data_IF_791745143727
#
_entry.id   IF_791745143727
#
_cell.length_a   1.000
_cell.length_b   1.000
_cell.length_c   1.000
_cell.angle_alpha   90.00
_cell.angle_beta   90.00
_cell.angle_gamma   90.00
#
_symmetry.space_group_name_H-M   'P 1'
#
loop_
_entity.id
_entity.type
_entity.pdbx_description
1 polymer ?
#
# COMPACT_ATOMS: atom_id res chain seq x y z
N UNK A 1 0.74 -22.06 -44.13
CA UNK A 1 -0.09 -21.94 -42.93
C UNK A 1 0.15 -22.69 -41.90
N UNK A 2 1.77 -23.80 -41.72
CA UNK A 2 1.55 -24.81 -41.06
C UNK A 2 2.93 -24.43 -40.35
N UNK A 3 3.86 -23.65 -40.19
CA UNK A 3 5.27 -23.82 -39.16
C UNK A 3 5.13 -22.99 -38.07
N UNK A 4 4.16 -22.49 -37.61
CA UNK A 4 4.06 -21.80 -36.47
C UNK A 4 3.59 -22.15 -34.76
N UNK A 5 2.50 -23.57 -35.30
CA UNK A 5 1.64 -24.51 -34.44
C UNK A 5 3.14 -25.12 -33.68
N UNK A 6 3.93 -25.62 -34.52
CA UNK A 6 4.90 -26.49 -34.26
C UNK A 6 5.90 -26.14 -33.00
N UNK A 7 6.12 -25.16 -32.96
CA UNK A 7 6.77 -24.44 -32.06
C UNK A 7 6.69 -24.32 -30.64
N UNK A 8 5.11 -24.03 -30.93
CA UNK A 8 4.11 -23.98 -29.28
C UNK A 8 3.58 -25.31 -28.67
N UNK A 9 3.83 -26.17 -29.89
CA UNK A 9 3.04 -27.49 -29.10
C UNK A 9 4.58 -28.19 -28.75
N UNK A 10 5.37 -27.81 -29.53
CA UNK A 10 6.98 -29.04 -29.12
C UNK A 10 7.23 -27.92 -27.36
N UNK A 11 7.25 -27.26 -27.50
CA UNK A 11 7.55 -26.66 -26.27
C UNK A 11 6.70 -26.79 -25.41
N UNK A 12 5.22 -26.68 -25.17
CA UNK A 12 4.67 -26.79 -24.26
C UNK A 12 4.71 -28.24 -23.41
N UNK A 13 4.86 -29.40 -24.76
CA UNK A 13 5.11 -30.82 -24.76
C UNK A 13 6.29 -31.60 -24.08
N UNK A 14 7.43 -30.93 -24.88
CA UNK A 14 8.62 -30.91 -24.14
C UNK A 14 9.25 -30.48 -22.63
N UNK A 15 7.79 -29.53 -22.12
CA UNK A 15 7.85 -28.78 -20.89
C UNK A 15 7.35 -29.86 -20.08
N UNK A 16 5.76 -29.75 -20.41
CA UNK A 16 5.19 -30.82 -19.61
C UNK A 16 5.50 -32.08 -19.14
N UNK A 17 6.22 -32.82 -19.81
CA UNK A 17 7.27 -34.54 -19.79
C UNK A 17 8.24 -33.92 -18.38
N UNK A 18 8.71 -33.36 -17.78
CA UNK A 18 9.25 -32.89 -16.81
C UNK A 18 8.86 -32.32 -15.46
N UNK A 19 7.44 -32.25 -15.21
CA UNK A 19 6.77 -31.30 -14.59
C UNK A 19 5.79 -31.94 -13.34
N UNK A 20 6.82 -32.37 -12.12
CA UNK A 20 6.26 -32.67 -11.10
C UNK A 20 6.96 -31.88 -9.89
N UNK A 21 8.11 -31.12 -10.36
CA UNK A 21 9.03 -30.79 -9.36
C UNK A 21 9.04 -29.22 -8.99
N UNK A 22 8.18 -28.49 -10.13
CA UNK A 22 8.66 -26.45 -10.27
C UNK A 22 7.29 -25.99 -10.26
N UNK A 23 6.55 -25.49 -9.31
CA UNK A 23 5.50 -24.71 -9.53
C UNK A 23 5.76 -23.45 -10.69
N UNK A 24 6.35 -22.75 -9.78
CA UNK A 24 7.46 -21.93 -10.37
C UNK A 24 6.98 -21.51 -12.10
N UNK A 25 7.43 -22.99 -12.65
CA UNK A 25 7.83 -23.24 -13.89
C UNK A 25 6.17 -22.84 -14.66
N UNK A 26 5.36 -23.60 -13.99
CA UNK A 26 3.70 -24.00 -14.55
C UNK A 26 3.18 -22.52 -14.55
N UNK A 27 3.17 -21.75 -13.37
CA UNK A 27 2.72 -20.12 -13.58
C UNK A 27 3.64 -19.44 -14.67
N UNK A 28 4.48 -19.82 -15.13
CA UNK A 28 5.65 -18.96 -15.75
C UNK A 28 4.67 -19.60 -16.96
N UNK A 29 4.85 -20.50 -17.76
CA UNK A 29 4.32 -20.83 -18.83
C UNK A 29 2.92 -20.61 -19.30
N UNK A 30 1.81 -20.38 -17.83
CA UNK A 30 0.46 -20.20 -18.21
C UNK A 30 0.46 -18.52 -18.35
N UNK A 31 1.41 -18.14 -17.35
CA UNK A 31 1.72 -16.17 -18.07
C UNK A 31 1.80 -16.26 -19.65
N UNK A 32 2.88 -16.91 -20.13
CA UNK A 32 3.12 -16.71 -21.46
C UNK A 32 2.11 -17.28 -22.54
N UNK A 33 2.09 -18.70 -21.92
CA UNK A 33 0.54 -19.17 -22.92
C UNK A 33 -0.72 -18.05 -23.05
N UNK A 34 -0.88 -17.32 -21.53
CA UNK A 34 -2.01 -16.36 -21.82
C UNK A 34 -2.13 -15.32 -22.85
N UNK A 35 -0.63 -14.65 -22.84
CA UNK A 35 -0.17 -13.95 -23.48
C UNK A 35 -0.18 -13.96 -25.00
N UNK A 36 0.20 -14.92 -25.28
CA UNK A 36 0.61 -15.80 -27.00
C UNK A 36 -0.89 -15.71 -27.20
N UNK A 37 -1.74 -16.05 -26.56
CA UNK A 37 -3.32 -16.02 -27.12
C UNK A 37 -4.04 -14.60 -27.17
N UNK A 38 -3.66 -13.60 -26.68
CA UNK A 38 -3.81 -12.97 -26.71
C UNK A 38 -3.11 -11.94 -27.65
N UNK A 39 -2.16 -12.08 -28.28
CA UNK A 39 -1.32 -11.70 -29.02
C UNK A 39 -2.08 -12.24 -30.54
N UNK A 40 -2.50 -13.35 -30.67
CA UNK A 40 -3.55 -14.05 -31.39
C UNK A 40 -4.62 -13.66 -31.80
N UNK A 41 -5.54 -13.12 -30.72
CA UNK A 41 -6.60 -12.70 -30.80
C UNK A 41 -6.53 -11.23 -31.08
N UNK A 42 -5.74 -10.35 -31.08
CA UNK A 42 -5.45 -9.04 -31.04
C UNK A 42 -4.46 -8.89 -32.67
N UNK A 43 -4.51 -10.04 -33.22
CA UNK A 43 -3.58 -10.00 -34.41
C UNK A 43 -2.45 -9.59 -34.50
N UNK A 44 -1.69 -9.96 -33.62
CA UNK A 44 -0.38 -9.04 -33.40
C UNK A 44 0.72 -9.81 -34.78
N UNK A 45 1.94 -9.22 -35.12
CA UNK A 45 2.68 -10.17 -36.17
C UNK A 45 3.67 -10.98 -34.87
N UNK A 46 4.46 -11.51 -35.62
CA UNK A 46 5.52 -11.73 -34.90
C UNK A 46 6.44 -11.46 -33.86
N UNK A 47 7.25 -10.19 -34.37
CA UNK A 47 8.12 -8.96 -34.13
C UNK A 47 7.24 -8.97 -32.92
N UNK A 48 5.73 -8.09 -32.91
CA UNK A 48 5.14 -7.34 -31.93
C UNK A 48 4.50 -8.32 -30.65
N UNK A 49 4.63 -10.00 -30.89
CA UNK A 49 4.45 -10.61 -30.07
C UNK A 49 5.44 -10.87 -29.40
N UNK A 50 6.71 -10.76 -30.25
CA UNK A 50 8.32 -11.57 -29.80
C UNK A 50 8.53 -10.42 -28.35
N UNK A 51 8.20 -9.13 -29.09
CA UNK A 51 8.56 -7.93 -28.19
C UNK A 51 7.88 -7.76 -26.78
N UNK A 52 6.44 -8.07 -27.20
CA UNK A 52 5.72 -8.20 -25.66
C UNK A 52 5.69 -9.04 -24.54
N UNK A 53 6.45 -10.40 -25.31
CA UNK A 53 6.53 -11.23 -24.30
C UNK A 53 8.07 -10.76 -23.92
N UNK A 54 8.75 -10.02 -24.35
CA UNK A 54 10.18 -9.25 -24.03
C UNK A 54 9.79 -8.34 -22.43
N UNK A 55 8.68 -7.62 -23.31
CA UNK A 55 8.54 -6.10 -22.24
C UNK A 55 8.20 -7.28 -20.57
N UNK A 56 7.03 -7.76 -21.08
CA UNK A 56 6.44 -8.62 -19.95
C UNK A 56 7.48 -9.71 -19.33
N UNK A 57 8.26 -9.88 -19.78
CA UNK A 57 9.63 -11.10 -18.76
C UNK A 57 10.22 -10.07 -18.20
N UNK A 58 10.38 -9.09 -18.82
CA UNK A 58 11.80 -7.88 -18.03
C UNK A 58 10.49 -7.50 -16.83
N UNK A 59 9.26 -6.67 -17.29
CA UNK A 59 8.56 -6.14 -15.98
C UNK A 59 8.40 -7.18 -14.85
N UNK A 60 8.46 -8.64 -15.31
CA UNK A 60 8.01 -9.62 -14.51
C UNK A 60 8.78 -9.95 -13.21
N UNK A 61 10.00 -9.59 -14.07
CA UNK A 61 11.67 -9.77 -13.47
C UNK A 61 11.72 -8.84 -12.21
N UNK A 62 11.81 -7.44 -12.66
CA UNK A 62 11.70 -6.16 -12.30
C UNK A 62 10.69 -6.31 -10.94
N UNK A 63 9.60 -6.59 -11.33
CA UNK A 63 8.73 -7.31 -10.20
C UNK A 63 9.40 -7.86 -9.02
N UNK A 64 10.06 -8.78 -9.43
CA UNK A 64 10.38 -9.90 -8.73
C UNK A 64 11.97 -9.98 -7.68
N UNK A 65 12.17 -8.82 -8.21
CA UNK A 65 13.30 -8.59 -7.74
C UNK A 65 13.49 -7.98 -6.53
N UNK A 66 12.60 -7.75 -5.90
CA UNK A 66 12.15 -6.86 -4.80
C UNK A 66 11.58 -7.36 -4.22
N UNK A 67 10.89 -7.93 -2.58
CA UNK A 67 10.23 -8.43 -1.51
C UNK A 67 9.17 -6.79 -1.76
N UNK A 68 9.75 -5.39 -1.56
CA UNK A 68 8.67 -4.53 -1.39
C UNK A 68 7.40 -4.26 -2.58
N UNK A 69 6.29 -3.72 -2.15
CA UNK A 69 5.85 -3.58 -3.02
C UNK A 69 5.97 -2.23 -4.05
N UNK A 70 5.74 -2.50 -5.02
CA UNK A 70 6.83 -1.93 -6.32
C UNK A 70 5.69 -1.31 -7.59
N UNK A 71 4.10 -2.05 -7.32
CA UNK A 71 3.18 -2.12 -8.39
C UNK A 71 3.41 -0.79 -9.46
N UNK A 72 3.90 0.32 -8.51
CA UNK A 72 3.65 1.64 -9.47
C UNK A 72 4.76 1.80 -10.18
N UNK A 73 5.94 1.30 -9.96
CA UNK A 73 7.02 1.39 -10.88
C UNK A 73 6.75 -0.11 -11.68
N UNK A 74 6.29 -1.04 -11.55
CA UNK A 74 6.15 -1.94 -12.71
C UNK A 74 4.90 -1.14 -13.97
N UNK A 75 4.08 -0.87 -13.38
CA UNK A 75 3.23 -0.24 -14.23
C UNK A 75 3.68 0.53 -15.04
N UNK A 76 4.94 1.74 -14.41
CA UNK A 76 5.43 2.54 -15.20
C UNK A 76 6.47 2.32 -16.12
N UNK A 77 7.13 1.11 -15.61
CA UNK A 77 7.45 0.31 -16.19
C UNK A 77 7.59 -0.34 -17.79
N UNK A 78 6.35 -0.71 -17.52
CA UNK A 78 6.11 -1.53 -18.94
C UNK A 78 5.14 -0.06 -19.72
N UNK A 79 5.13 0.68 -19.21
CA UNK A 79 4.14 2.02 -19.97
C UNK A 79 5.42 2.56 -20.75
N UNK A 80 6.74 2.95 -19.90
CA UNK A 80 7.88 3.09 -20.71
C UNK A 80 8.20 2.56 -21.80
N UNK A 81 8.48 1.23 -21.62
CA UNK A 81 8.95 0.18 -22.82
C UNK A 81 8.14 0.50 -23.71
N UNK A 82 6.31 0.06 -23.39
CA UNK A 82 5.46 0.25 -24.80
C UNK A 82 5.78 1.28 -25.55
N UNK A 83 6.22 2.28 -24.98
CA UNK A 83 6.41 3.94 -25.26
C UNK A 83 7.06 3.84 -26.11
N UNK A 84 8.83 3.46 -25.96
CA UNK A 84 9.93 2.65 -26.50
C UNK A 84 9.55 2.28 -28.08
N UNK A 85 8.05 1.65 -27.79
CA UNK A 85 7.80 0.33 -29.01
C UNK A 85 6.56 1.08 -30.06
N UNK A 86 6.25 2.35 -29.69
CA UNK A 86 5.31 3.29 -30.23
C UNK A 86 5.31 4.34 -30.55
N UNK A 87 6.51 4.83 -30.59
CA UNK A 87 7.10 6.17 -31.34
C UNK A 87 8.13 5.97 -31.69
N UNK A 88 7.99 6.48 -33.19
CA UNK A 88 9.05 6.22 -34.31
C UNK A 88 10.34 7.59 -33.70
N UNK A 89 11.41 7.25 -33.17
CA UNK A 89 12.81 8.05 -33.14
C UNK A 89 13.65 7.35 -33.11
N UNK A 90 14.37 6.51 -33.93
CA UNK A 90 15.60 6.28 -34.13
C UNK A 90 17.22 7.14 -33.24
N UNK A 91 17.84 5.99 -32.76
CA UNK A 91 17.78 5.44 -32.40
C UNK A 91 17.54 4.57 -31.11
N UNK A 92 16.51 5.07 -30.33
CA UNK A 92 16.03 4.78 -29.29
C UNK A 92 14.52 4.19 -29.40
N UNK A 93 13.96 4.36 -30.36
CA UNK A 93 12.29 4.13 -30.45
C UNK A 93 12.27 3.55 -31.93
N UNK A 94 11.04 2.33 -31.91
CA UNK A 94 10.85 1.61 -33.27
C UNK A 94 9.48 1.85 -32.94
N UNK A 95 8.57 2.21 -34.29
CA UNK A 95 7.10 2.20 -34.78
C UNK A 95 6.60 0.75 -34.47
N UNK A 96 6.38 -0.25 -33.57
CA UNK A 96 6.37 -1.30 -33.97
C UNK A 96 4.72 -1.63 -33.41
N UNK A 97 4.24 -0.61 -32.37
CA UNK A 97 2.30 -0.63 -32.27
C UNK A 97 1.92 0.41 -32.07
N UNK A 98 0.92 0.17 -32.60
CA UNK A 98 0.03 1.40 -32.90
C UNK A 98 -0.40 2.10 -31.60
N UNK A 99 -1.18 3.23 -31.19
CA UNK A 99 -1.74 3.76 -29.89
C UNK A 99 -2.99 2.71 -29.49
N UNK A 100 -3.75 2.26 -30.72
CA UNK A 100 -4.71 1.39 -30.06
C UNK A 100 -4.25 0.14 -29.38
N UNK A 101 -2.84 -0.56 -30.26
CA UNK A 101 -2.80 -1.58 -29.66
C UNK A 101 -2.02 -1.34 -28.33
N UNK A 102 -1.24 -0.06 -28.10
CA UNK A 102 -0.79 0.12 -26.55
C UNK A 102 -1.92 -0.05 -25.87
N UNK A 103 -2.86 0.82 -25.97
CA UNK A 103 -4.04 0.87 -25.12
C UNK A 103 -4.97 -0.55 -24.52
N UNK A 104 -4.46 -1.80 -25.99
CA UNK A 104 -5.53 -2.86 -25.67
C UNK A 104 -4.28 -3.59 -24.87
N UNK A 105 -2.97 -3.33 -25.10
CA UNK A 105 -1.81 -4.18 -24.38
C UNK A 105 -2.08 -3.70 -22.77
N UNK A 106 -2.03 -2.42 -22.64
CA UNK A 106 -2.31 -1.92 -21.18
C UNK A 106 -3.69 -2.46 -20.17
N UNK A 107 -4.46 -2.49 -21.21
CA UNK A 107 -5.38 -2.70 -20.89
C UNK A 107 -5.71 -4.11 -20.76
N UNK A 108 -4.83 -5.65 -20.82
CA UNK A 108 -5.06 -6.47 -20.90
C UNK A 108 -3.74 -6.45 -19.48
N UNK A 109 -2.39 -6.06 -19.45
CA UNK A 109 -1.44 -6.29 -18.71
C UNK A 109 -1.95 -5.66 -17.33
N UNK A 110 -3.32 -4.47 -17.07
CA UNK A 110 -3.46 -4.28 -15.69
C UNK A 110 -4.49 -5.43 -15.52
N UNK A 111 -5.56 -6.05 -16.12
CA UNK A 111 -6.48 -6.91 -15.89
C UNK A 111 -5.86 -8.34 -15.79
N UNK A 112 -5.00 -8.74 -16.08
CA UNK A 112 -3.96 -10.21 -16.30
C UNK A 112 -3.14 -10.21 -15.05
N UNK A 113 -2.15 -10.09 -15.27
CA UNK A 113 -0.96 -9.11 -14.72
C UNK A 113 -0.99 -8.76 -13.36
N UNK A 114 -1.25 -7.57 -13.32
CA UNK A 114 -1.17 -6.71 -11.99
C UNK A 114 -2.31 -6.97 -11.19
N UNK A 115 -3.73 -7.59 -11.93
CA UNK A 115 -4.79 -8.25 -11.28
C UNK A 115 -4.25 -9.22 -10.04
N UNK A 116 -3.37 -10.17 -10.98
CA UNK A 116 -2.83 -11.19 -10.15
C UNK A 116 -1.09 -10.88 -9.17
N UNK A 117 -1.06 -9.29 -9.09
CA UNK A 117 0.61 -8.96 -8.53
C UNK A 117 0.87 -9.73 -7.29
N UNK A 118 0.13 -10.15 -6.11
CA UNK A 118 0.20 -10.85 -4.98
C UNK A 118 1.03 -12.06 -5.09
N UNK A 119 0.05 -12.94 -6.32
CA UNK A 119 0.77 -14.14 -6.65
C UNK A 119 1.76 -14.43 -7.27
N UNK A 120 2.22 -12.98 -7.87
CA UNK A 120 3.80 -13.40 -8.82
C UNK A 120 4.93 -12.96 -7.57
N UNK A 121 4.20 -12.30 -6.46
CA UNK A 121 5.53 -11.97 -5.26
C UNK A 121 5.74 -13.02 -4.56
N UNK A 122 4.53 -13.30 -4.17
CA UNK A 122 4.32 -14.65 -3.33
C UNK A 122 5.41 -15.84 -3.57
N UNK A 123 5.03 -15.64 -5.14
CA UNK A 123 5.83 -17.50 -5.84
C UNK A 123 7.06 -16.97 -6.44
N UNK A 124 7.41 -16.04 -6.65
CA UNK A 124 8.81 -15.41 -7.33
C UNK A 124 9.46 -14.47 -6.39
N UNK A 125 9.85 -14.34 -5.64
CA UNK A 125 10.11 -13.27 -4.65
C UNK A 125 11.38 -14.10 -3.59
N UNK A 126 12.49 -14.08 -3.38
CA UNK A 126 13.31 -14.47 -2.59
C UNK A 126 12.71 -14.05 -1.03
N UNK A 127 12.64 -15.04 -0.82
CA UNK A 127 12.42 -14.95 1.37
C UNK A 127 14.10 -14.13 2.03
N UNK A 128 13.89 -13.04 2.33
CA UNK A 128 14.85 -12.34 3.30
C UNK A 128 14.22 -12.32 4.57
N UNK A 129 15.35 -12.88 5.70
CA UNK A 129 15.27 -12.84 7.06
C UNK A 129 15.76 -12.25 7.65
N UNK A 130 15.37 -11.07 8.43
CA UNK A 130 16.30 -9.80 8.95
C UNK A 130 16.59 -10.91 10.57
N UNK A 131 17.52 -10.91 10.72
CA UNK A 131 17.68 -11.37 12.23
C UNK A 131 18.36 -10.15 12.82
N UNK A 132 17.47 -9.05 13.72
CA UNK A 132 17.82 -8.15 14.17
C UNK A 132 18.08 -7.94 15.73
N UNK A 133 19.59 -8.31 16.01
CA UNK A 133 20.08 -8.51 17.84
C UNK A 133 19.90 -6.85 18.13
N UNK A 134 19.08 -6.13 18.46
CA UNK A 134 19.34 -4.85 19.66
C UNK A 134 19.98 -5.13 20.83
N UNK A 135 21.21 -4.47 20.95
CA UNK A 135 21.61 -4.21 22.49
C UNK A 135 21.47 -2.44 22.53
N UNK A 136 20.39 -1.94 23.74
CA UNK A 136 20.03 -1.05 23.75
C UNK A 136 21.18 -0.49 25.12
N UNK A 137 22.31 0.70 25.16
CA UNK A 137 23.21 1.31 25.86
C UNK A 137 23.20 2.85 25.70
N UNK A 138 21.67 3.11 26.69
CA UNK A 138 21.45 3.82 27.33
C UNK A 138 20.33 3.91 27.85
N UNK A 139 19.57 3.99 28.62
CA UNK A 139 19.56 4.91 29.90
C UNK A 139 20.09 4.44 31.26
N UNK A 140 21.65 5.54 31.30
CA UNK A 140 22.07 5.28 32.54
C UNK A 140 20.76 5.81 33.51
N UNK A 141 20.50 5.22 34.41
CA UNK A 141 19.37 5.56 36.08
C UNK A 141 20.20 6.39 36.46
N UNK A 142 20.57 8.05 36.37
CA UNK A 142 20.76 8.79 37.12
C UNK A 142 19.51 8.89 37.92
N UNK A 143 19.31 7.42 38.98
CA UNK A 143 18.41 7.73 40.09
C UNK A 143 19.03 8.61 40.91
N UNK A 144 17.63 9.84 40.97
CA UNK A 144 17.40 10.53 41.95
C UNK A 144 16.21 11.09 41.73
N UNK A 145 15.01 9.72 41.79
CA UNK A 145 13.65 9.91 41.40
C UNK A 145 12.97 10.57 42.89
N UNK A 146 13.88 11.40 43.72
CA UNK A 146 12.84 11.93 45.30
C UNK A 146 12.27 13.09 45.25
N UNK A 147 13.28 14.56 44.20
CA UNK A 147 13.37 15.35 44.50
C UNK A 147 12.34 15.53 43.36
N UNK A 148 11.77 15.54 42.33
CA UNK A 148 11.22 15.51 41.36
C UNK A 148 9.65 15.10 41.92
N UNK A 149 9.14 14.49 41.96
CA UNK A 149 8.02 13.94 42.76
C UNK A 149 7.03 14.59 43.74
N UNK A 150 8.24 15.61 45.03
CA UNK A 150 7.79 16.08 45.70
C UNK A 150 7.22 17.75 45.09
N UNK A 151 8.28 18.27 44.06
CA UNK A 151 7.95 19.42 43.67
C UNK A 151 6.54 19.25 42.85
N UNK A 152 6.02 18.76 42.00
CA UNK A 152 4.89 18.14 41.47
C UNK A 152 3.56 17.71 42.26
N UNK A 153 4.06 17.27 43.16
CA UNK A 153 2.71 16.97 44.34
C UNK A 153 2.41 18.39 44.74
N UNK A 154 3.53 19.11 45.33
CA UNK A 154 3.05 20.22 46.05
C UNK A 154 2.12 21.26 44.83
N UNK A 155 2.45 21.55 44.28
CA UNK A 155 1.81 22.39 42.95
C UNK A 155 0.43 22.17 42.48
N UNK A 156 0.14 20.63 42.36
CA UNK A 156 -0.94 19.78 42.08
C UNK A 156 -2.24 19.93 43.38
N UNK A 157 -1.34 19.95 44.64
CA UNK A 157 -2.07 19.99 45.80
C UNK A 157 -2.24 21.47 45.86
N UNK A 158 -1.72 22.61 45.54
CA UNK A 158 -2.09 23.42 45.95
C UNK A 158 -3.00 24.43 45.15
N UNK A 159 -2.84 24.01 43.51
CA UNK A 159 -4.39 24.15 42.70
C UNK A 159 -5.24 23.67 42.90
N UNK A 160 -5.54 21.97 43.28
CA UNK A 160 -6.73 22.04 43.66
C UNK A 160 -7.33 22.11 45.00
N UNK A 161 -6.16 22.94 46.10
CA UNK A 161 -7.45 23.67 47.36
C UNK A 161 -7.51 24.88 46.71
N UNK A 162 -6.39 25.59 45.84
CA UNK A 162 -7.59 27.04 44.94
C UNK A 162 -8.75 27.16 44.65
N UNK A 163 -8.97 25.51 43.65
CA UNK A 163 -9.89 25.80 42.98
C UNK A 163 -11.05 25.04 43.97
N UNK A 164 -11.13 24.29 44.83
CA UNK A 164 -11.96 24.02 46.21
C UNK A 164 -12.86 25.27 46.41
N UNK A 165 -12.12 25.70 47.36
CA UNK A 165 -12.41 27.41 47.23
C UNK A 165 -13.10 28.15 46.55
N UNK A 166 -12.58 28.63 45.53
CA UNK A 166 -13.86 29.13 44.62
C UNK A 166 -14.72 28.09 44.06
N UNK A 167 -14.65 27.36 44.09
CA UNK A 167 -16.01 26.36 43.61
C UNK A 167 -16.90 26.24 45.00
N UNK A 168 -16.71 26.06 46.24
CA UNK A 168 -17.48 26.79 47.50
C UNK A 168 -18.09 28.11 47.60
N UNK A 169 -16.57 28.80 47.78
CA UNK A 169 -17.59 30.13 47.23
C UNK A 169 -18.57 30.53 46.19
N UNK A 170 -18.54 30.09 45.25
CA UNK A 170 -19.55 29.89 44.04
C UNK A 170 -20.81 29.64 44.18
N UNK A 171 -20.90 28.06 44.99
CA UNK A 171 -21.72 27.56 45.57
C UNK A 171 -22.62 28.56 47.02
N UNK A 172 -21.94 29.54 47.29
CA UNK A 172 -22.41 30.00 48.53
C UNK A 172 -23.15 31.39 48.26
N UNK A 173 -22.47 32.16 47.12
CA UNK A 173 -22.63 33.17 46.37
C UNK A 173 -24.90 32.20 45.66
N UNK A 174 -24.49 31.42 45.26
CA UNK A 174 -25.65 30.82 44.27
C UNK A 174 -26.35 30.72 45.69
N UNK A 175 -26.35 29.99 46.43
CA UNK A 175 -27.57 29.94 47.47
C UNK A 175 -27.79 30.79 48.50
N UNK A 176 -27.28 32.02 48.18
CA UNK A 176 -27.72 33.23 48.96
C UNK A 176 -28.11 34.27 48.01
N UNK A 177 -28.03 34.32 46.72
CA UNK A 177 -28.78 34.83 45.84
C UNK A 177 -30.15 33.90 45.68
N UNK A 178 -30.46 32.67 45.83
CA UNK A 178 -31.91 31.93 46.04
C UNK A 178 -32.24 32.36 46.82
N UNK A 179 -31.90 32.64 48.53
CA UNK A 179 -32.57 32.94 49.59
C UNK A 179 -33.17 34.09 49.35
N UNK A 180 -32.40 35.22 48.87
CA UNK A 180 -32.75 36.50 48.99
C UNK A 180 -33.90 36.60 48.14
N UNK A 181 -33.78 35.88 46.63
CA UNK A 181 -35.20 36.01 45.96
C UNK A 181 -36.20 35.19 46.50
N UNK A 182 -35.99 34.21 47.05
CA UNK A 182 -37.45 33.66 48.12
C UNK A 182 -38.14 34.71 48.95
N UNK A 183 -37.26 35.28 49.82
CA UNK A 183 -37.87 35.87 50.69
C UNK A 183 -38.50 37.31 49.53
N UNK A 184 -38.04 37.93 48.38
CA UNK A 184 -38.39 39.09 48.05
C UNK A 184 -39.75 38.49 47.20
N UNK A 185 -39.71 37.56 46.86
CA UNK A 185 -41.15 36.64 46.33
C UNK A 185 -42.14 36.72 47.76
N UNK A 186 -41.50 36.18 49.15
CA UNK A 186 -42.46 36.33 50.69
C UNK A 186 -43.52 37.97 50.44
N UNK A 187 -42.03 38.77 50.20
CA UNK A 187 -42.87 40.13 51.24
C UNK A 187 -43.53 40.44 49.74
N UNK A 188 -43.66 40.39 48.55
CA UNK A 188 -44.49 40.19 47.77
C UNK A 188 -46.14 40.00 47.91
N UNK A 189 -45.98 38.38 48.16
CA UNK A 189 -47.38 37.68 48.36
C UNK A 189 -47.70 38.72 49.44
N UNK A 190 -47.19 38.92 50.50
CA UNK A 190 -47.67 39.51 51.73
C UNK A 190 -48.63 41.19 51.24
N UNK A 191 -48.22 41.62 50.49
CA UNK A 191 -48.50 42.75 50.10
C UNK A 191 -49.79 43.21 49.20
N UNK A 192 -50.07 41.70 48.33
CA UNK A 192 -50.74 41.41 47.51
C UNK A 192 -51.96 40.95 48.15
N UNK A 193 -52.76 41.07 49.43
CA UNK A 193 -53.55 40.43 50.32
C UNK A 193 -53.98 41.60 50.96
#
# INVERSE_FOLDING_TARGET
>A
MNAVCFSSRILCRALLASDAAQPKRRVLLELYTNLVLFCKEQHFNREQTSVLISIIKTVHQFNTETPLNNTDHCMTYCSELLLCHSVRRPPFSTDLFSSEQVTQILFYFINTYMRHYFLYKCIFTPEVQLDISLSYIGILENTNVEETSQSVQKEVRDEVMCLTSQLQQRLQDSADQLNDAISKLETNIKVKK
#
